data_IF_131410592000
#
_entry.id   IF_131410592000
#
_cell.length_a   1.000
_cell.length_b   1.000
_cell.length_c   1.000
_cell.angle_alpha   90.00
_cell.angle_beta   90.00
_cell.angle_gamma   90.00
#
_symmetry.space_group_name_H-M   'P 1'
#
loop_
_entity.id
_entity.type
_entity.pdbx_description
1 polymer ?
#
# COMPACT_ATOMS: atom_id res chain seq x y z
N UNK A 1 -6.53 15.28 4.70
CA UNK A 1 -5.08 15.65 4.78
C UNK A 1 -4.38 14.23 5.03
N UNK A 2 -2.56 14.92 4.78
CA UNK A 2 -1.64 13.74 5.22
C UNK A 2 -1.31 14.21 6.29
N UNK A 3 -0.63 14.10 7.30
CA UNK A 3 -0.24 14.76 8.48
C UNK A 3 1.03 14.51 8.21
N UNK A 4 1.89 13.30 7.91
CA UNK A 4 2.95 12.80 7.64
C UNK A 4 3.58 12.07 6.86
N UNK A 5 4.76 12.30 5.81
CA UNK A 5 5.23 11.52 4.63
C UNK A 5 6.86 10.95 5.34
N UNK A 6 7.06 10.24 5.24
CA UNK A 6 8.45 9.39 5.09
C UNK A 6 9.26 8.72 3.95
N UNK A 7 9.96 9.38 3.53
CA UNK A 7 10.64 8.40 2.52
C UNK A 7 11.56 7.05 3.55
N UNK A 8 11.94 6.10 2.53
CA UNK A 8 12.50 5.25 3.36
C UNK A 8 13.16 4.72 1.39
N UNK A 9 14.37 3.74 1.81
CA UNK A 9 15.03 3.24 0.82
C UNK A 9 15.33 2.12 0.83
N UNK A 10 15.03 1.30 1.34
CA UNK A 10 14.95 -0.07 1.35
C UNK A 10 14.09 -1.02 0.93
N UNK A 11 14.44 -2.11 0.10
CA UNK A 11 13.33 -3.06 -0.56
C UNK A 11 12.00 -3.24 0.27
N UNK A 12 11.62 -2.84 1.14
CA UNK A 12 10.73 -3.54 2.04
C UNK A 12 10.57 -1.88 3.01
N UNK A 13 9.48 -1.73 3.48
CA UNK A 13 8.86 -0.89 4.89
C UNK A 13 9.38 -1.82 5.98
N UNK A 14 9.97 -2.57 5.90
CA UNK A 14 9.69 -3.21 7.20
C UNK A 14 10.24 -2.42 8.51
N UNK A 15 11.49 -2.04 8.25
CA UNK A 15 12.15 -1.43 9.22
C UNK A 15 11.45 0.07 9.64
N UNK A 16 10.63 0.78 8.94
CA UNK A 16 10.07 1.51 9.16
C UNK A 16 8.93 1.28 9.88
N UNK A 17 8.10 0.46 9.60
CA UNK A 17 6.86 -0.03 10.25
C UNK A 17 7.45 -0.58 11.87
N UNK A 18 8.98 -1.17 11.95
CA UNK A 18 9.21 -1.47 12.95
C UNK A 18 9.60 -0.46 14.07
N UNK A 19 9.99 0.80 13.32
CA UNK A 19 10.16 2.27 14.06
C UNK A 19 9.01 2.93 14.51
N UNK A 20 7.60 3.03 13.87
CA UNK A 20 6.47 3.72 14.09
C UNK A 20 5.23 2.95 15.00
N UNK A 21 5.50 1.82 15.03
CA UNK A 21 4.58 0.89 15.51
C UNK A 21 3.23 1.27 15.22
N UNK A 22 2.59 1.00 14.02
CA UNK A 22 1.37 1.71 14.01
C UNK A 22 0.60 0.65 14.40
N UNK A 23 -0.49 1.39 15.04
CA UNK A 23 -1.84 0.60 15.54
C UNK A 23 -2.83 -0.23 14.09
N UNK A 24 -2.68 0.54 13.15
CA UNK A 24 -3.45 0.03 11.97
C UNK A 24 -2.78 0.23 10.96
N UNK A 25 -2.35 -0.82 10.50
CA UNK A 25 -1.37 -1.10 9.01
C UNK A 25 -2.57 -1.14 7.97
N UNK A 26 -2.05 -0.01 6.89
CA UNK A 26 -3.64 -0.33 5.59
C UNK A 26 -2.66 -0.96 4.56
N UNK A 27 -3.28 -1.24 3.75
CA UNK A 27 -2.71 -1.93 2.36
C UNK A 27 -4.26 -2.43 1.10
N UNK A 28 -4.31 -2.36 -0.13
CA UNK A 28 -4.47 -2.18 -0.84
C UNK A 28 -5.40 -3.82 -1.05
N UNK A 29 -6.79 -4.31 -1.30
CA UNK A 29 -7.23 -5.42 -1.59
C UNK A 29 -6.08 -6.27 -2.51
N UNK A 30 -5.41 -6.09 -2.88
CA UNK A 30 -4.60 -6.90 -4.06
C UNK A 30 -3.78 -7.55 -3.00
N UNK A 31 -3.74 -7.63 -1.90
CA UNK A 31 -3.28 -8.52 -0.47
C UNK A 31 -3.81 -9.77 -0.48
N UNK A 32 -5.19 -9.61 -0.74
CA UNK A 32 -5.92 -10.13 -0.42
C UNK A 32 -5.09 -12.40 -0.31
N UNK A 33 -4.91 -12.79 0.72
CA UNK A 33 -4.09 -13.78 0.52
C UNK A 33 -2.74 -13.92 0.64
N UNK A 34 -2.22 -12.26 0.39
CA UNK A 34 -0.98 -12.77 0.71
C UNK A 34 -0.77 -12.05 2.13
N UNK A 35 0.83 -12.22 2.40
CA UNK A 35 1.48 -11.74 3.61
C UNK A 35 1.81 -10.28 3.74
N UNK A 36 1.26 -9.22 4.32
CA UNK A 36 1.39 -8.12 4.28
C UNK A 36 2.62 -8.40 5.11
N UNK A 37 3.63 -7.13 4.76
CA UNK A 37 4.84 -6.75 5.33
C UNK A 37 4.76 -5.91 6.30
N UNK A 38 5.32 -6.23 7.55
CA UNK A 38 4.87 -5.59 9.11
C UNK A 38 3.72 -5.83 9.62
N UNK A 39 3.19 -6.88 8.98
CA UNK A 39 1.58 -7.74 9.63
C UNK A 39 1.46 -8.38 10.99
N UNK A 40 3.18 -8.70 11.17
CA UNK A 40 3.29 -9.18 12.59
C UNK A 40 3.71 -7.70 13.68
N UNK A 41 3.98 -6.86 12.89
CA UNK A 41 3.90 -5.53 13.89
C UNK A 41 2.97 -4.89 14.12
N UNK A 42 2.10 -4.89 13.75
CA UNK A 42 1.34 -3.55 14.09
C UNK A 42 -0.02 -4.42 14.46
N UNK A 43 -1.06 -4.13 15.36
CA UNK A 43 -2.28 -4.63 15.98
C UNK A 43 -3.25 -5.03 15.01
N UNK A 44 -3.59 -4.30 13.99
CA UNK A 44 -4.76 -4.58 13.05
C UNK A 44 -3.97 -4.40 11.69
N UNK A 45 -4.32 -5.70 10.56
CA UNK A 45 -3.96 -4.94 9.13
C UNK A 45 -5.48 -4.92 8.44
N UNK A 46 -5.75 -3.58 7.69
CA UNK A 46 -6.94 -3.79 6.87
C UNK A 46 -6.76 -3.79 5.57
N UNK A 47 -7.20 -4.38 4.69
CA UNK A 47 -7.60 -4.31 3.66
C UNK A 47 -8.62 -3.55 3.01
N UNK A 48 -8.43 -2.36 1.93
CA UNK A 48 -9.02 -1.85 1.61
C UNK A 48 -9.34 -1.87 -0.03
N UNK A 49 -10.51 -2.05 -0.58
CA UNK A 49 -11.17 -2.29 -1.81
C UNK A 49 -10.27 -1.06 -3.02
N UNK A 50 -10.27 -1.18 -4.14
CA UNK A 50 -9.77 -0.38 -4.70
C UNK A 50 -10.82 0.53 -5.31
N UNK A 51 -10.79 1.94 -5.77
CA UNK A 51 -11.42 2.87 -6.22
C UNK A 51 -11.58 2.26 -7.84
N UNK A 52 -12.94 1.85 -8.65
CA UNK A 52 -12.98 1.56 -9.71
C UNK A 52 -12.62 2.94 -10.66
N UNK A 53 -12.19 2.54 -11.77
CA UNK A 53 -11.54 3.31 -12.76
C UNK A 53 -10.35 4.23 -12.25
N UNK A 54 -9.45 3.81 -11.27
CA UNK A 54 -8.30 4.82 -11.12
C UNK A 54 -6.88 3.23 -10.71
N UNK A 55 -6.88 3.49 -12.00
CA UNK A 55 -5.46 2.33 -12.26
C UNK A 55 -4.27 2.81 -13.64
N UNK A 56 -3.14 2.60 -12.98
CA UNK A 56 -1.46 2.98 -13.52
C UNK A 56 -1.86 2.49 -15.07
N UNK A 57 -1.80 1.31 -14.98
CA UNK A 57 -1.90 0.19 -16.13
C UNK A 57 -3.13 0.84 -17.32
N UNK A 58 -4.34 1.28 -16.97
CA UNK A 58 -5.52 2.28 -17.41
C UNK A 58 -4.97 3.42 -18.37
N UNK A 59 -4.36 3.96 -17.21
CA UNK A 59 -3.98 5.40 -17.11
C UNK A 59 -2.78 5.61 -18.67
N UNK A 60 -1.68 4.44 -18.75
CA UNK A 60 -0.97 4.11 -19.63
C UNK A 60 -1.73 3.57 -21.14
N UNK A 61 -2.28 2.55 -21.13
CA UNK A 61 -3.42 2.20 -22.45
C UNK A 61 -4.33 3.31 -22.84
N UNK A 62 -4.17 4.03 -21.89
CA UNK A 62 -5.14 5.51 -22.65
C UNK A 62 -3.82 6.37 -23.36
N UNK A 63 -3.21 6.56 -22.86
CA UNK A 63 -1.98 7.42 -23.06
C UNK A 63 -1.53 6.60 -24.91
N UNK A 64 -1.49 5.29 -24.92
CA UNK A 64 -0.88 4.62 -25.74
C UNK A 64 -1.71 3.98 -26.83
N UNK A 65 -3.52 4.82 -26.78
CA UNK A 65 -4.29 4.43 -27.54
C UNK A 65 -4.87 3.35 -27.64
N UNK A 66 -4.54 2.37 -26.89
CA UNK A 66 -5.08 1.34 -26.60
C UNK A 66 -6.52 1.21 -25.54
N UNK A 67 -7.35 1.34 -26.25
CA UNK A 67 -8.84 1.04 -25.69
C UNK A 67 -9.21 -0.29 -25.56
#
# INVERSE_FOLDING_TARGET
>A
SVDYVVVFDEETPYDLIKKVQPDILVKGGDYEGKVVVGSDIAKEVKLVEFVDGKSTTKTIGKIQGIC
#
